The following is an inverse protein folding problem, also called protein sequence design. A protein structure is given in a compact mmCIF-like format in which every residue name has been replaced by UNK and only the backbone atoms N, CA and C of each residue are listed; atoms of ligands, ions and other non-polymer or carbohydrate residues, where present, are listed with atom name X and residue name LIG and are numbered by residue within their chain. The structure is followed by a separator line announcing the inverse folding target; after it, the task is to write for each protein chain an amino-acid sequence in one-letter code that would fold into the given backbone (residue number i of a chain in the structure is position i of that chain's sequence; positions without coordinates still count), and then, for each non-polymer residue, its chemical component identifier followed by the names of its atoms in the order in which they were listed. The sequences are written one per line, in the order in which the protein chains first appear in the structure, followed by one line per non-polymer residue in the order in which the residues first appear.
data_IF_490385312701
#
_entry.id   IF_490385312701
#
_cell.length_a   1.000
_cell.length_b   1.000
_cell.length_c   1.000
_cell.angle_alpha   90.00
_cell.angle_beta   90.00
_cell.angle_gamma   90.00
#
_symmetry.space_group_name_H-M   'P 1'
#
loop_
_entity.id
_entity.type
_entity.pdbx_description
1 polymer ?
#
# COMPACT_ATOMS: atom_id res chain seq x y z
N UNK A 1 15.77 -10.34 2.87
CA UNK A 1 15.14 -9.92 2.18
C UNK A 1 13.74 -9.17 2.89
N UNK A 2 13.30 -8.37 1.91
CA UNK A 2 12.30 -7.20 1.84
C UNK A 2 11.06 -7.87 1.45
N UNK A 3 10.40 -8.20 2.05
CA UNK A 3 8.58 -8.56 2.28
C UNK A 3 7.73 -7.37 2.51
N UNK A 4 6.81 -7.29 1.26
CA UNK A 4 5.67 -7.04 1.08
C UNK A 4 4.43 -7.53 1.09
N UNK A 5 3.19 -6.82 1.07
CA UNK A 5 1.97 -7.58 1.39
C UNK A 5 1.00 -6.50 1.57
N UNK A 6 -0.07 -7.10 1.36
CA UNK A 6 -1.58 -6.75 1.35
C UNK A 6 -2.76 -7.88 1.85
N UNK A 7 -3.21 -7.59 2.45
CA UNK A 7 -4.67 -8.16 3.11
C UNK A 7 -5.90 -8.48 2.59
N UNK A 8 -5.99 -9.63 1.67
CA UNK A 8 -7.10 -9.88 1.48
C UNK A 8 -8.67 -9.96 2.85
N UNK A 9 -9.75 -9.76 1.40
CA UNK A 9 -11.08 -9.99 2.25
C UNK A 9 -10.89 -11.07 3.44
N UNK A 10 -10.38 -12.53 2.95
CA UNK A 10 -10.58 -13.73 3.47
C UNK A 10 -8.73 -14.42 3.64
N UNK A 11 -7.90 -13.31 3.63
CA UNK A 11 -6.93 -14.05 3.49
C UNK A 11 -5.57 -12.78 3.48
N UNK A 12 -3.91 -13.40 2.67
CA UNK A 12 -2.81 -12.33 3.03
C UNK A 12 -2.48 -12.71 1.60
N UNK A 13 -1.77 -11.58 0.91
CA UNK A 13 -0.80 -11.58 -0.26
C UNK A 13 0.51 -11.16 0.22
N UNK A 14 1.36 -11.95 0.02
CA UNK A 14 2.87 -11.64 0.43
C UNK A 14 3.76 -11.31 -0.87
N UNK A 15 4.48 -10.64 -1.29
CA UNK A 15 5.32 -10.56 -2.23
C UNK A 15 7.13 -9.85 -2.06
N UNK A 16 7.79 -11.04 -2.46
CA UNK A 16 9.28 -10.45 -2.54
C UNK A 16 9.38 -9.67 -3.85
N UNK A 17 10.82 -9.20 -4.02
CA UNK A 17 11.35 -9.29 -5.46
C UNK A 17 10.77 -9.90 -6.46
N UNK A 18 10.57 -11.45 -6.55
CA UNK A 18 10.88 -12.33 -7.56
C UNK A 18 9.90 -12.95 -7.35
N UNK A 19 8.51 -13.41 -6.46
CA UNK A 19 7.48 -13.95 -5.71
C UNK A 19 6.33 -13.00 -5.22
N UNK A 20 5.03 -14.08 -5.55
CA UNK A 20 4.06 -13.90 -4.27
C UNK A 20 3.39 -15.26 -4.09
N UNK A 21 3.22 -15.26 -2.82
CA UNK A 21 2.45 -16.05 -2.28
C UNK A 21 0.66 -15.26 -1.67
N UNK A 22 0.32 -15.84 -2.01
CA UNK A 22 -1.28 -15.62 -1.34
C UNK A 22 -1.88 -16.77 -0.77
N UNK A 23 -2.26 -17.28 0.82
CA UNK A 23 -3.06 -17.95 1.37
C UNK A 23 -4.49 -17.23 1.63
N UNK A 24 -5.19 -18.04 1.40
CA UNK A 24 -7.07 -18.09 1.72
C UNK A 24 -7.27 -18.59 2.63
N UNK A 25 -8.48 -18.61 3.60
CA UNK A 25 -9.30 -18.97 4.84
C UNK A 25 -10.80 -19.69 3.63
N UNK A 26 -11.10 -21.00 3.15
CA UNK A 26 -11.95 -21.33 2.37
C UNK A 26 -13.44 -21.60 3.43
N UNK A 27 -14.36 -21.17 2.75
CA UNK A 27 -15.35 -21.89 3.37
C UNK A 27 -15.76 -23.15 4.46
N UNK A 28 -14.93 -24.16 3.85
CA UNK A 28 -14.97 -25.25 4.74
C UNK A 28 -13.73 -25.23 5.97
N UNK A 29 -13.53 -23.88 6.28
CA UNK A 29 -11.99 -23.53 7.27
C UNK A 29 -10.42 -24.10 6.62
N UNK A 30 -10.42 -24.42 5.58
CA UNK A 30 -8.77 -25.08 5.01
C UNK A 30 -8.09 -23.72 4.54
N UNK A 31 -6.84 -24.12 5.05
CA UNK A 31 -6.07 -22.83 4.18
C UNK A 31 -5.43 -23.11 2.73
N UNK A 32 -6.03 -22.37 1.47
CA UNK A 32 -5.33 -22.66 0.49
C UNK A 32 -4.41 -21.84 0.23
N UNK A 33 -3.26 -22.29 -0.16
CA UNK A 33 -2.19 -21.43 -0.95
C UNK A 33 -1.99 -21.87 -2.04
N UNK A 34 -1.76 -20.41 -2.84
CA UNK A 34 -1.37 -20.19 -4.38
C UNK A 34 -0.29 -19.35 -4.16
N UNK A 35 0.98 -19.38 -5.38
CA UNK A 35 1.92 -18.75 -5.47
C UNK A 35 2.73 -18.72 -6.61
N UNK A 36 3.30 -17.88 -7.49
CA UNK A 36 3.91 -17.66 -8.55
C UNK A 36 5.15 -16.48 -8.43
N UNK A 37 5.32 -16.38 -9.90
CA UNK A 37 6.63 -15.63 -10.06
C UNK A 37 5.83 -14.44 -10.97
N UNK A 38 6.48 -13.21 -10.21
CA UNK A 38 6.71 -11.73 -10.09
C UNK A 38 6.60 -11.38 -11.59
N UNK A 39 5.85 -11.18 -12.29
CA UNK A 39 5.88 -9.98 -13.49
C UNK A 39 6.74 -8.61 -13.30
N UNK A 40 7.86 -8.89 -14.12
CA UNK A 40 8.37 -7.51 -14.55
C UNK A 40 7.95 -6.63 -15.46
N UNK A 41 7.86 -5.37 -15.46
CA UNK A 41 7.63 -4.63 -16.47
C UNK A 41 8.79 -4.45 -17.21
N UNK A 42 8.54 -4.45 -19.25
CA UNK A 42 9.79 -4.61 -19.66
C UNK A 42 10.47 -3.55 -19.54
N UNK A 43 11.77 -3.20 -19.20
CA UNK A 43 12.89 -1.91 -18.88
C UNK A 43 12.61 -1.44 -17.51
N UNK A 44 12.09 -2.05 -16.83
CA UNK A 44 12.56 -2.11 -15.53
C UNK A 44 13.45 -1.74 -14.73
N UNK A 45 14.86 -2.42 -15.04
CA UNK A 45 15.84 -1.96 -14.29
C UNK A 45 16.20 -0.79 -14.67
N UNK A 46 16.27 -0.14 -15.54
CA UNK A 46 16.46 1.37 -16.39
C UNK A 46 15.37 2.31 -15.42
N UNK A 47 14.43 2.12 -15.42
CA UNK A 47 13.31 2.56 -14.43
C UNK A 47 13.58 2.73 -12.98
N UNK A 48 14.05 1.94 -12.78
CA UNK A 48 14.46 1.71 -11.08
C UNK A 48 15.76 2.54 -10.57
N UNK A 49 16.24 2.94 -11.69
CA UNK A 49 17.60 3.99 -11.71
C UNK A 49 17.22 5.16 -11.79
N UNK A 50 15.61 5.82 -12.23
CA UNK A 50 15.18 6.99 -12.79
C UNK A 50 14.97 7.70 -11.02
N UNK A 51 15.08 8.86 -10.49
CA UNK A 51 14.14 9.10 -8.83
C UNK A 51 13.23 9.75 -10.02
N UNK A 52 12.19 9.53 -8.66
CA UNK A 52 10.27 10.05 -8.87
C UNK A 52 9.76 8.78 -9.17
N UNK A 53 10.34 8.29 -10.58
CA UNK A 53 9.66 7.01 -11.71
C UNK A 53 9.74 5.39 -10.85
N UNK A 54 10.70 5.51 -10.16
CA UNK A 54 11.56 3.68 -9.50
C UNK A 54 10.22 3.25 -8.31
N UNK A 55 9.53 4.80 -7.84
CA UNK A 55 8.86 3.88 -6.44
C UNK A 55 7.70 3.76 -7.29
N UNK A 56 7.03 4.53 -8.49
CA UNK A 56 6.09 4.35 -9.29
C UNK A 56 5.79 2.91 -9.64
N UNK A 57 7.05 2.70 -10.21
CA UNK A 57 7.21 1.70 -11.38
C UNK A 57 6.63 0.40 -10.49
N UNK A 58 7.53 0.35 -9.12
CA UNK A 58 7.75 -0.67 -7.90
C UNK A 58 6.03 -0.85 -7.71
N UNK A 59 5.37 0.29 -7.33
CA UNK A 59 3.88 -0.06 -7.12
C UNK A 59 3.12 -0.68 -8.30
N UNK A 60 3.31 -0.14 -9.52
CA UNK A 60 2.74 -0.51 -10.39
C UNK A 60 3.26 -1.83 -10.88
N UNK A 61 4.51 -2.78 -10.16
CA UNK A 61 4.86 -3.90 -10.32
C UNK A 61 3.82 -4.53 -9.42
N UNK A 62 3.71 -4.33 -7.80
CA UNK A 62 3.39 -4.89 -6.85
C UNK A 62 1.43 -4.85 -7.51
N UNK A 63 1.07 -4.33 -8.36
CA UNK A 63 -0.13 -4.66 -8.74
C UNK A 63 -0.41 -5.19 -9.89
N UNK A 64 0.43 -5.21 -10.25
CA UNK A 64 0.18 -6.32 -11.42
C UNK A 64 0.32 -7.87 -11.53
N UNK A 65 0.57 -8.14 -10.06
CA UNK A 65 0.60 -9.30 -9.79
C UNK A 65 -1.24 -9.94 -9.60
N UNK A 66 -2.05 -8.60 -9.25
CA UNK A 66 -3.19 -8.93 -8.92
C UNK A 66 -4.12 -10.02 -9.56
N UNK A 67 -4.31 -9.47 -10.85
CA UNK A 67 -4.73 -10.40 -11.84
C UNK A 67 -4.25 -12.06 -12.01
N UNK A 68 -3.15 -12.45 -11.31
CA UNK A 68 -2.39 -13.80 -11.36
C UNK A 68 -2.97 -14.38 -10.06
N UNK A 69 -2.98 -13.32 -8.89
CA UNK A 69 -4.00 -13.72 -8.03
C UNK A 69 -5.26 -14.23 -7.74
N UNK A 70 -5.72 -13.16 -8.24
CA UNK A 70 -7.41 -13.41 -8.37
C UNK A 70 -8.16 -14.28 -9.02
N UNK A 71 -6.97 -15.24 -10.04
CA UNK A 71 -6.92 -16.18 -11.14
C UNK A 71 -6.71 -17.54 -10.16
N UNK A 72 -5.44 -17.59 -9.40
CA UNK A 72 -5.17 -18.76 -8.66
C UNK A 72 -6.01 -18.60 -6.78
N UNK A 73 -6.75 -17.76 -6.65
CA UNK A 73 -7.50 -18.01 -5.44
C UNK A 73 -8.68 -17.88 -5.89
N UNK A 74 -9.30 -17.39 -6.86
CA UNK A 74 -10.53 -16.94 -6.88
C UNK A 74 -11.21 -16.05 -6.37
N UNK A 75 -10.36 -15.21 -5.11
CA UNK A 75 -10.86 -14.34 -4.63
C UNK A 75 -11.18 -12.96 -4.73
N UNK A 76 -11.82 -11.71 -4.47
CA UNK A 76 -11.90 -10.50 -4.77
C UNK A 76 -10.36 -9.52 -4.19
N UNK A 77 -9.94 -9.02 -4.86
CA UNK A 77 -8.31 -9.02 -4.65
C UNK A 77 -8.56 -7.00 -4.86
N UNK A 78 -9.54 -6.60 -4.93
CA UNK A 78 -9.31 -5.24 -5.62
C UNK A 78 -10.78 -4.85 -4.56
N UNK A 79 -10.58 -3.83 -3.85
CA UNK A 79 -11.90 -3.39 -2.62
C UNK A 79 -12.87 -3.15 -3.99
N UNK A 80 -12.74 -2.27 -5.04
CA UNK A 80 -13.36 -1.96 -6.45
C UNK A 80 -14.42 -2.71 -6.84
N UNK A 81 -14.26 -3.96 -6.75
CA UNK A 81 -15.09 -5.19 -7.43
C UNK A 81 -16.57 -5.20 -5.85
N UNK A 82 -16.21 -4.52 -4.64
CA UNK A 82 -17.77 -3.96 -3.94
C UNK A 82 -18.12 -2.65 -4.95
N UNK A 83 -19.56 -3.13 -5.62
CA UNK A 83 -20.66 -1.53 -5.52
C UNK A 83 -20.04 -0.67 -4.90
N UNK A 84 -20.33 -0.96 -3.25
CA UNK A 84 -20.22 0.04 -2.41
C UNK A 84 -18.76 0.96 -2.46
N UNK A 85 -17.66 0.17 -2.49
CA UNK A 85 -16.53 0.70 -2.86
C UNK A 85 -16.49 1.22 -3.88
N UNK A 86 -17.08 0.80 -5.10
CA UNK A 86 -16.65 1.49 -6.12
C UNK A 86 -17.61 3.20 -6.07
N UNK A 87 -18.80 3.29 -5.87
CA UNK A 87 -19.38 4.12 -5.69
C UNK A 87 -18.74 5.29 -3.99
N UNK A 88 -18.41 4.98 -3.21
CA UNK A 88 -17.66 5.73 -2.43
C UNK A 88 -16.43 6.21 -3.43
N UNK A 89 -15.69 5.58 -3.81
CA UNK A 89 -14.43 6.00 -4.87
C UNK A 89 -15.04 6.91 -5.75
N UNK A 90 -16.08 6.87 -6.23
CA UNK A 90 -16.49 7.53 -7.19
C UNK A 90 -16.83 8.60 -6.84
N UNK A 91 -17.78 8.86 -5.38
CA UNK A 91 -17.73 9.87 -4.65
C UNK A 91 -16.90 10.49 -4.08
N UNK A 92 -15.96 10.43 -3.69
CA UNK A 92 -14.56 10.56 -3.10
C UNK A 92 -13.50 11.34 -4.31
N UNK A 93 -14.07 10.67 -5.58
CA UNK A 93 -13.47 11.54 -6.71
C UNK A 93 -14.16 12.77 -7.25
N UNK A 94 -14.79 12.69 -7.31
CA UNK A 94 -16.41 14.02 -7.35
C UNK A 94 -15.90 15.15 -6.10
N UNK A 95 -16.04 14.15 -5.29
CA UNK A 95 -15.97 15.46 -4.04
C UNK A 95 -14.43 16.51 -4.42
N UNK A 96 -13.46 15.70 -4.40
CA UNK A 96 -11.94 16.13 -4.67
C UNK A 96 -12.15 17.24 -5.80
N UNK A 97 -12.95 16.64 -6.90
CA UNK A 97 -12.87 17.70 -7.88
C UNK A 97 -13.93 18.84 -7.57
N UNK A 98 -14.79 18.98 -6.84
CA UNK A 98 -15.56 19.98 -6.53
C UNK A 98 -14.47 20.87 -5.65
N UNK A 99 -13.64 20.30 -4.50
CA UNK A 99 -12.87 20.66 -3.54
C UNK A 99 -12.08 21.61 -4.27
N UNK A 100 -11.17 21.12 -5.25
CA UNK A 100 -10.35 21.49 -6.42
C UNK A 100 -10.65 22.40 -6.91
N UNK A 101 -11.94 22.48 -7.66
CA UNK A 101 -12.62 23.58 -8.42
C UNK A 101 -12.94 25.08 -7.62
N UNK A 102 -13.00 25.00 -6.29
CA UNK A 102 -13.58 26.02 -5.60
C UNK A 102 -12.62 26.99 -5.86
N UNK A 103 -12.70 28.06 -5.91
CA UNK A 103 -11.41 29.61 -5.68
C UNK A 103 -11.71 30.06 -4.64
N UNK A 104 -12.18 29.57 -3.27
CA UNK A 104 -11.99 30.09 -1.96
C UNK A 104 -11.76 29.47 -1.07
N UNK A 105 -11.11 29.95 -0.12
CA UNK A 105 -10.05 29.31 0.84
C UNK A 105 -8.72 29.10 1.28
N UNK A 106 -8.31 29.13 2.13
CA UNK A 106 -6.44 28.73 2.16
C UNK A 106 -6.08 27.17 1.09
N UNK A 107 -5.31 27.36 0.69
CA UNK A 107 -4.65 26.22 0.01
C UNK A 107 -4.55 25.08 0.85
N UNK A 108 -4.08 25.42 1.67
CA UNK A 108 -3.84 24.05 2.92
C UNK A 108 -4.50 23.91 3.26
N UNK A 109 -5.79 24.22 3.70
CA UNK A 109 -6.92 23.73 4.31
C UNK A 109 -7.42 23.10 3.14
N UNK A 110 -8.08 23.13 1.85
CA UNK A 110 -7.83 22.51 0.85
C UNK A 110 -7.13 21.01 0.46
N UNK A 111 -6.10 21.19 0.57
CA UNK A 111 -5.26 19.92 0.52
C UNK A 111 -5.55 18.98 1.61
N UNK A 112 -5.28 19.86 2.75
CA UNK A 112 -6.07 18.67 3.96
C UNK A 112 -7.43 18.53 3.48
N UNK A 113 -8.15 19.21 3.13
CA UNK A 113 -9.73 18.51 3.34
C UNK A 113 -9.74 17.36 1.78
N UNK A 114 -8.85 17.64 0.99
CA UNK A 114 -8.68 16.90 -0.06
C UNK A 114 -8.34 15.43 -0.10
N UNK A 115 -7.10 15.25 1.01
CA UNK A 115 -6.55 14.28 2.06
C UNK A 115 -7.48 13.45 2.52
N UNK A 116 -8.51 14.24 3.48
CA UNK A 116 -9.98 13.44 4.18
C UNK A 116 -10.78 12.83 3.36
N UNK A 117 -10.48 13.42 2.55
CA UNK A 117 -12.16 13.19 1.48
C UNK A 117 -11.64 11.71 0.72
N UNK A 118 -10.07 11.74 0.67
CA UNK A 118 -9.69 10.64 -0.73
C UNK A 118 -9.11 9.86 0.67
N UNK A 119 -9.08 9.61 1.52
CA UNK A 119 -9.41 8.74 2.91
C UNK A 119 -10.41 7.94 3.27
N UNK A 120 -11.68 8.55 2.35
CA UNK A 120 -12.85 7.99 3.09
C UNK A 120 -13.21 6.57 2.59
N UNK A 121 -13.19 6.25 1.16
CA UNK A 121 -13.09 4.44 0.78
C UNK A 121 -12.36 4.18 1.64
N UNK A 122 -11.01 4.29 1.78
CA UNK A 122 -10.17 3.64 2.91
C UNK A 122 -10.59 3.27 4.24
N UNK A 123 -11.57 3.85 4.79
CA UNK A 123 -12.07 4.48 6.00
C UNK A 123 -13.05 3.25 5.97
N UNK A 124 -13.87 2.96 5.21
CA UNK A 124 -14.75 2.48 4.56
C UNK A 124 -14.72 1.12 4.48
N UNK A 125 -13.75 0.74 4.02
CA UNK A 125 -13.07 -0.89 3.48
C UNK A 125 -12.89 -1.07 5.03
N UNK A 126 -11.90 -0.47 5.55
CA UNK A 126 -11.14 -0.85 7.12
C UNK A 126 -12.24 -1.35 8.22
N UNK A 127 -13.88 -0.73 8.08
CA UNK A 127 -14.42 -0.73 8.96
C UNK A 127 -15.16 -2.10 8.82
N UNK A 128 -14.76 -3.22 8.00
CA UNK A 128 -14.29 -4.59 7.78
C UNK A 128 -13.81 -4.96 8.67
N UNK A 129 -14.42 -4.97 10.22
CA UNK A 129 -13.26 -6.01 11.31
C UNK A 129 -12.55 -7.19 10.73
N UNK A 130 -13.06 -7.78 9.93
CA UNK A 130 -11.95 -9.22 9.10
C UNK A 130 -10.70 -8.68 8.20
N UNK A 131 -11.00 -8.36 7.47
CA UNK A 131 -10.01 -7.34 6.51
C UNK A 131 -8.64 -6.49 7.49
N UNK A 132 -9.40 -5.86 8.39
CA UNK A 132 -8.50 -5.20 9.88
C UNK A 132 -7.53 -6.43 10.25
N UNK A 133 -8.46 -7.27 10.62
CA UNK A 133 -7.38 -8.04 11.41
C UNK A 133 -6.78 -9.18 10.27
N UNK A 134 -7.24 -9.33 9.18
CA UNK A 134 -6.07 -9.98 7.87
C UNK A 134 -4.35 -9.05 7.82
N UNK A 135 -5.38 -7.66 8.02
CA UNK A 135 -3.67 -6.64 7.88
C UNK A 135 -3.14 -6.92 8.85
N UNK A 136 -3.46 -7.13 10.40
CA UNK A 136 -2.99 -6.97 11.40
C UNK A 136 -1.95 -8.33 11.62
N UNK A 137 -2.55 -9.51 10.91
CA UNK A 137 -2.25 -10.65 10.83
C UNK A 137 -0.76 -10.72 9.76
N UNK A 138 -1.09 -10.00 8.65
CA UNK A 138 0.06 -9.83 7.51
C UNK A 138 0.88 -8.86 8.18
N UNK A 139 0.82 -7.90 9.05
CA UNK A 139 2.20 -7.05 9.35
C UNK A 139 2.67 -7.79 10.63
N UNK A 140 2.28 -8.74 11.57
CA UNK A 140 2.43 -9.59 12.47
C UNK A 140 3.62 -10.64 12.11
N UNK A 141 3.34 -11.02 10.69
CA UNK A 141 4.23 -12.30 10.35
C UNK A 141 5.21 -11.82 9.19
N UNK A 142 4.98 -10.40 9.05
CA UNK A 142 6.53 -10.00 7.95
C UNK A 142 7.05 -9.22 9.43
N UNK A 143 6.57 -8.60 10.30
CA UNK A 143 7.54 -8.31 11.69
C UNK A 143 8.19 -9.11 12.18
N UNK A 144 7.24 -10.51 12.41
CA UNK A 144 8.19 -11.61 13.05
C UNK A 144 9.28 -12.18 12.40
N UNK A 145 9.04 -12.34 11.14
CA UNK A 145 10.28 -12.77 9.92
C UNK A 145 11.45 -11.87 10.18
N UNK A 146 11.36 -10.61 10.52
CA UNK A 146 12.07 -9.41 10.02
C UNK A 146 12.87 -9.61 11.31
N UNK A 147 12.20 -9.53 12.77
CA UNK A 147 12.50 -9.35 13.99
C UNK A 147 13.08 -10.79 14.79
N UNK A 148 12.77 -11.78 13.65
CA UNK A 148 13.00 -13.39 14.38
C UNK A 148 11.87 -13.90 15.86
N UNK A 149 11.17 -12.86 15.90
CA UNK A 149 10.33 -13.17 17.19
C UNK A 149 8.66 -14.19 16.44
N UNK A 150 7.90 -14.72 17.59
CA UNK A 150 6.71 -14.99 17.42
C UNK A 150 5.98 -13.90 16.68
N UNK A 151 4.84 -14.60 15.36
CA UNK A 151 4.19 -13.60 15.01
C UNK A 151 3.36 -13.01 16.17
N UNK A 152 2.80 -14.01 17.29
CA UNK A 152 1.82 -13.49 18.21
C UNK A 152 2.31 -12.44 19.14
N UNK A 153 3.67 -12.12 19.31
CA UNK A 153 4.33 -11.12 19.85
C UNK A 153 4.24 -10.10 19.32
N UNK A 154 4.55 -10.09 17.89
CA UNK A 154 4.89 -9.08 17.27
C UNK A 154 3.89 -7.89 17.06
N UNK A 155 4.28 -6.27 16.44
CA UNK A 155 3.40 -5.42 16.44
C UNK A 155 2.68 -5.63 15.33
N UNK A 156 1.38 -5.44 15.06
CA UNK A 156 0.17 -5.19 14.64
C UNK A 156 0.87 -3.63 13.59
N UNK A 157 1.40 -2.64 13.91
CA UNK A 157 1.83 -1.66 12.99
C UNK A 157 2.82 -1.85 12.58
N UNK A 158 3.27 -1.30 11.53
CA UNK A 158 4.44 -1.74 10.32
C UNK A 158 4.67 -0.46 10.07
N UNK A 159 5.88 -0.38 10.29
CA UNK A 159 6.80 1.10 9.54
C UNK A 159 6.74 1.17 8.01
N UNK A 160 6.75 0.31 7.38
CA UNK A 160 6.46 -0.11 5.80
C UNK A 160 5.46 -0.01 5.19
N UNK A 161 3.90 -0.26 6.14
CA UNK A 161 2.81 0.14 5.88
C UNK A 161 2.54 1.53 4.30
N UNK A 162 1.62 0.91 3.83
CA UNK A 162 1.06 1.92 2.34
C UNK A 162 0.47 3.62 3.44
N UNK A 163 -0.10 3.00 5.01
CA UNK A 163 -0.58 4.08 5.57
C UNK A 163 0.13 5.12 5.88
N UNK A 164 1.63 5.12 6.03
CA UNK A 164 2.82 5.91 6.27
C UNK A 164 2.89 6.71 4.95
N UNK A 165 2.26 6.85 3.67
CA UNK A 165 2.58 7.33 2.42
C UNK A 165 1.27 8.52 2.59
N UNK A 166 0.51 8.95 4.33
CA UNK A 166 -0.10 9.70 3.52
C UNK A 166 0.61 10.95 4.17
N UNK A 167 1.10 11.43 4.76
CA UNK A 167 2.33 12.51 4.81
C UNK A 167 3.32 12.94 4.00
N UNK A 168 3.57 11.86 3.52
CA UNK A 168 4.39 12.07 2.14
C UNK A 168 3.10 13.09 1.13
N UNK A 169 2.33 12.00 0.92
CA UNK A 169 1.18 12.46 -0.36
C UNK A 169 0.52 14.18 0.19
N UNK A 170 0.63 13.90 1.21
CA UNK A 170 -0.08 15.65 1.20
C UNK A 170 1.03 16.41 1.29
N UNK A 171 2.03 16.42 2.00
CA UNK A 171 3.46 17.07 1.57
C UNK A 171 3.55 17.96 -0.14
N UNK A 172 3.84 16.45 -0.82
CA UNK A 172 4.17 16.53 -1.89
C UNK A 172 2.80 17.01 -2.95
N UNK A 173 1.78 17.46 -2.56
CA UNK A 173 0.97 17.09 -3.20
C UNK A 173 0.88 19.16 -3.21
N UNK A 174 0.91 19.25 -2.09
CA UNK A 174 0.95 20.86 -1.11
C UNK A 174 1.72 21.59 -2.00
N UNK A 175 3.04 21.02 -2.03
CA UNK A 175 4.40 21.41 -2.13
C UNK A 175 3.99 21.73 -4.22
N UNK A 176 3.62 20.77 -5.07
CA UNK A 176 3.12 20.69 -6.20
C UNK A 176 2.50 21.73 -6.66
N UNK A 177 1.12 21.77 -5.87
CA UNK A 177 0.16 22.45 -6.05
C UNK A 177 0.58 23.99 -6.08
N UNK A 178 1.07 24.22 -4.85
CA UNK A 178 1.52 25.69 -4.97
C UNK A 178 2.86 26.59 -5.93
N UNK A 179 3.55 24.86 -6.48
CA UNK A 179 4.34 25.55 -7.64
C UNK A 179 3.59 25.90 -8.99
N UNK A 180 2.54 25.27 -8.97
CA UNK A 180 1.20 25.31 -10.07
C UNK A 180 0.75 26.85 -9.97
N UNK A 181 0.38 26.84 -8.81
CA UNK A 181 -0.07 28.68 -8.86
C UNK A 181 0.64 29.67 -9.16
N UNK A 182 1.93 29.11 -8.19
CA UNK A 182 2.99 30.38 -8.95
C UNK A 182 3.14 30.34 -10.32
N UNK A 183 3.08 29.55 -10.78
CA UNK A 183 3.00 29.34 -12.18
C UNK A 183 2.16 29.70 -12.95
N UNK A 184 1.21 30.57 -12.14
CA UNK A 184 -0.25 30.64 -12.87
C UNK A 184 -1.01 29.39 -13.87
N UNK A 185 -0.48 28.19 -13.78
CA UNK A 185 -0.38 26.67 -14.42
C UNK A 185 -1.57 25.83 -13.59
N UNK A 186 -2.64 26.07 -12.59
CA UNK A 186 -2.85 25.66 -11.98
C UNK A 186 -4.73 25.23 -12.62
N UNK A 187 -4.61 25.72 -13.63
CA UNK A 187 -5.95 25.14 -14.47
C UNK A 187 -5.35 24.33 -15.81
N UNK A 188 -4.43 24.76 -15.95
CA UNK A 188 -3.84 23.62 -17.64
C UNK A 188 -4.18 21.90 -16.92
N UNK A 189 -4.53 21.31 -17.63
CA UNK A 189 -5.17 19.92 -17.49
C UNK A 189 -3.81 19.04 -17.44
N UNK A 190 -2.86 19.25 -18.59
CA UNK A 190 -1.51 18.75 -18.72
C UNK A 190 -0.60 19.13 -17.37
N UNK A 191 -0.69 20.31 -16.95
CA UNK A 191 0.25 20.77 -15.63
C UNK A 191 -0.48 20.05 -14.66
N UNK A 192 -1.52 19.63 -14.52
CA UNK A 192 -2.01 19.15 -13.33
C UNK A 192 -1.78 18.04 -13.19
N UNK A 193 -1.93 16.76 -14.09
CA UNK A 193 -1.74 15.51 -14.16
C UNK A 193 -0.32 15.38 -14.03
N UNK A 194 0.70 15.99 -14.84
CA UNK A 194 2.42 16.07 -14.63
C UNK A 194 2.56 16.58 -12.65
N UNK A 195 2.08 17.57 -12.30
CA UNK A 195 1.93 17.64 -10.67
C UNK A 195 1.59 16.60 -10.20
N UNK A 196 0.57 15.85 -10.61
CA UNK A 196 0.18 14.69 -9.31
C UNK A 196 1.13 13.83 -9.70
N UNK A 197 1.42 13.39 -10.69
CA UNK A 197 2.75 11.98 -11.00
C UNK A 197 4.18 12.51 -10.57
N UNK A 198 4.38 13.47 -10.19
CA UNK A 198 5.55 14.29 -9.98
C UNK A 198 5.47 14.09 -8.25
N UNK A 199 4.33 14.39 -7.79
CA UNK A 199 3.93 14.11 -6.43
C UNK A 199 3.72 13.06 -6.01
N UNK A 200 3.33 12.25 -6.77
CA UNK A 200 3.38 10.55 -6.35
C UNK A 200 4.67 10.24 -6.55
N UNK A 201 5.65 10.51 -7.18
CA UNK A 201 7.06 10.34 -7.62
C UNK A 201 7.92 10.23 -6.28
N UNK A 202 7.41 11.81 -5.72
CA UNK A 202 8.08 12.32 -4.91
C UNK A 202 7.77 11.82 -3.17
N UNK A 203 6.29 11.41 -3.16
CA UNK A 203 5.68 10.51 -2.05
C UNK A 203 6.52 9.34 -2.11
N UNK A 204 6.54 8.67 -3.25
CA UNK A 204 7.22 7.34 -2.90
C UNK A 204 8.78 7.25 -2.54
N UNK A 205 9.50 8.41 -3.32
CA UNK A 205 10.95 9.00 -2.57
C UNK A 205 11.21 8.98 -1.08
N UNK A 206 10.20 10.28 -0.60
CA UNK A 206 10.13 10.25 0.73
C UNK A 206 9.89 8.91 1.61
N UNK A 207 8.85 8.26 1.17
CA UNK A 207 8.58 7.02 2.28
C UNK A 207 9.92 5.95 2.11
N UNK A 208 10.09 6.04 1.08
CA UNK A 208 11.44 5.14 0.66
C UNK A 208 12.84 5.30 1.61
N UNK A 209 13.01 7.22 1.76
CA UNK A 209 13.40 7.54 2.47
C UNK A 209 13.71 7.43 3.92
N UNK A 210 12.18 7.23 4.64
CA UNK A 210 11.70 7.07 5.67
C UNK A 210 11.99 5.51 6.19
N UNK A 211 11.44 4.89 5.27
CA UNK A 211 11.66 3.16 5.63
C UNK A 211 12.98 2.94 5.68
N UNK A 212 14.07 3.73 5.28
CA UNK A 212 15.63 2.77 5.08
C UNK A 212 16.18 4.08 6.91
N UNK A 213 15.63 5.42 6.85
CA UNK A 213 15.92 5.93 7.83
C UNK A 213 15.06 5.72 9.39
N UNK A 214 14.48 4.83 9.90
CA UNK A 214 13.31 4.64 10.70
C UNK A 214 13.79 5.53 11.59
N UNK A 215 15.03 5.29 12.60
CA UNK A 215 15.20 6.10 13.85
C UNK A 215 15.60 7.79 13.56
N UNK A 216 15.68 7.98 12.37
CA UNK A 216 15.52 9.07 12.38
C UNK A 216 14.36 10.28 12.99
N UNK A 217 14.85 11.43 13.62
CA UNK A 217 13.31 11.91 14.16
C UNK A 217 11.94 12.38 13.17
N UNK A 218 12.81 12.87 11.63
CA UNK A 218 11.44 13.38 10.81
C UNK A 218 11.24 12.29 10.31
N UNK A 219 11.53 11.19 10.00
CA UNK A 219 11.13 9.63 9.90
C UNK A 219 10.18 9.34 11.00
N UNK A 220 10.26 9.42 11.93
CA UNK A 220 9.60 8.98 12.92
C UNK A 220 8.07 10.12 12.89
N UNK A 221 8.34 11.43 12.64
CA UNK A 221 7.22 12.59 12.97
C UNK A 221 6.73 12.11 11.43
N UNK A 222 7.26 12.13 10.58
CA UNK A 222 6.41 11.58 8.89
C UNK A 222 5.58 10.26 9.17
N UNK A 223 6.04 9.88 9.84
CA UNK A 223 5.12 7.76 10.08
C UNK A 223 3.94 7.83 11.43
N UNK A 224 3.99 9.32 12.19
CA UNK A 224 2.61 9.46 12.86
C UNK A 224 1.32 9.30 12.57
N UNK A 225 1.02 9.91 11.33
CA UNK A 225 -0.20 9.77 10.77
C UNK A 225 -0.70 8.41 10.48
N UNK A 226 0.26 7.78 9.78
CA UNK A 226 0.18 6.16 8.96
C UNK A 226 0.40 5.30 10.61
N UNK A 227 0.89 5.34 11.66
CA UNK A 227 1.12 4.46 12.43
C UNK A 227 -0.45 5.01 13.31
N UNK A 228 -0.82 5.62 13.47
CA UNK A 228 -2.39 6.43 14.33
C UNK A 228 -3.06 6.06 13.45
N UNK A 229 -3.36 5.79 12.49
CA UNK A 229 -4.31 5.59 11.27
C UNK A 229 -4.59 3.78 11.25
N UNK A 230 -3.28 3.30 11.21
CA UNK A 230 -2.97 1.77 11.52
C UNK A 230 -3.42 1.17 12.99
N UNK A 231 -3.12 1.95 14.18
CA UNK A 231 -3.71 1.32 15.31
C UNK A 231 -4.82 1.72 15.69
N UNK A 232 -5.44 2.78 15.09
CA UNK A 232 -6.90 3.30 15.44
C UNK A 232 -7.70 2.60 14.55
N UNK A 233 -7.77 2.03 13.00
CA UNK A 233 -8.82 1.93 11.70
C UNK A 233 -8.28 0.70 11.26
N UNK A 234 -7.10 0.62 10.42
CA UNK A 234 -6.32 -0.31 9.64
C UNK A 234 -5.85 -1.37 9.68
N UNK A 235 -5.66 -1.59 11.30
CA UNK A 235 -4.99 -2.89 11.58
C UNK A 235 -5.51 -2.96 12.98
N UNK A 236 -6.07 -4.24 12.96
CA UNK A 236 -6.39 -4.82 14.23
C UNK A 236 -6.34 -6.43 14.92
N UNK A 237 -6.77 -6.77 15.96
CA UNK A 237 -5.53 -7.87 16.59
C UNK A 237 -6.07 -9.31 16.09
N UNK A 238 -5.12 -9.77 15.08
CA UNK A 238 -5.57 -11.19 14.49
C UNK A 238 -6.06 -12.42 15.26
N UNK A 239 -6.67 -13.15 14.62
CA UNK A 239 -7.43 -14.12 15.86
C UNK A 239 -5.87 -15.62 15.10
N UNK A 240 -5.82 -16.38 16.07
CA UNK A 240 -4.87 -17.72 16.15
C UNK A 240 -5.35 -18.27 14.22
N UNK A 241 -6.39 -18.24 14.04
CA UNK A 241 -6.70 -19.03 12.38
C UNK A 241 -6.09 -18.00 11.41
N UNK A 242 -5.89 -16.50 11.74
CA UNK A 242 -5.58 -15.43 10.85
C UNK A 242 -4.27 -15.06 11.10
N UNK A 243 -3.36 -15.54 12.17
CA UNK A 243 -2.38 -15.66 11.81
C UNK A 243 -1.65 -16.96 11.06
N UNK A 244 -2.70 -18.24 11.73
CA UNK A 244 -2.11 -19.70 10.38
C UNK A 244 -1.70 -19.41 9.01
N UNK A 245 -2.93 -17.95 8.89
CA UNK A 245 -3.42 -18.22 6.53
C UNK A 245 -2.02 -17.26 6.80
N UNK A 246 -1.49 -15.94 7.38
CA UNK A 246 -0.15 -15.35 7.05
C UNK A 246 1.18 -15.94 7.12
N UNK A 247 1.26 -16.81 8.29
CA UNK A 247 2.43 -17.47 7.94
C UNK A 247 2.46 -18.97 6.93
N UNK A 248 1.29 -19.00 6.49
CA UNK A 248 1.28 -20.04 5.54
C UNK A 248 1.76 -19.55 3.68
N UNK A 249 1.21 -18.17 4.08
CA UNK A 249 1.66 -17.27 3.06
C UNK A 249 2.79 -17.05 3.05
N UNK A 250 3.62 -16.71 4.12
CA UNK A 250 4.75 -16.48 4.67
C UNK A 250 5.93 -17.51 4.02
N UNK A 251 5.77 -18.89 4.32
CA UNK A 251 6.55 -20.04 4.47
C UNK A 251 6.05 -20.76 3.63
N UNK A 252 5.27 -20.45 2.39
CA UNK A 252 5.25 -20.71 0.91
C UNK A 252 6.21 -19.60 -0.14
N UNK A 253 6.35 -18.16 0.70
CA UNK A 253 7.22 -17.12 -0.07
C UNK A 253 8.47 -17.46 0.37
N UNK A 254 9.07 -18.18 1.20
CA UNK A 254 10.14 -18.44 1.84
C UNK A 254 10.39 -19.58 1.10
N UNK A 255 10.06 -20.75 1.20
CA UNK A 255 9.98 -22.17 -0.05
C UNK A 255 10.65 -21.48 -1.31
N UNK A 256 10.08 -20.39 -2.07
CA UNK A 256 9.94 -20.31 -3.41
C UNK A 256 11.45 -19.82 -3.79
N UNK A 257 11.58 -18.44 -2.80
CA UNK A 257 13.10 -17.88 -2.63
C UNK A 257 13.84 -19.00 -2.36
N UNK A 258 14.43 -19.76 -1.32
CA UNK A 258 15.07 -20.78 -1.52
C UNK A 258 15.29 -21.84 -2.09
N UNK A 259 14.24 -22.25 -2.87
CA UNK A 259 14.42 -22.97 -4.07
C UNK A 259 14.59 -23.18 -5.10
N UNK A 260 14.71 -21.23 -5.81
CA UNK A 260 15.14 -20.99 -6.89
C UNK A 260 16.11 -19.77 -6.69
N UNK A 261 17.15 -19.83 -5.82
CA UNK A 261 17.72 -18.70 -6.03
C UNK A 261 18.69 -18.17 -6.75
N UNK A 262 18.57 -19.06 -7.92
CA UNK A 262 20.11 -18.75 -9.40
C UNK A 262 19.31 -17.28 -10.34
N UNK A 263 17.84 -16.76 -9.86
CA UNK A 263 17.08 -16.09 -10.80
C UNK A 263 17.77 -14.51 -10.41
N UNK A 264 19.21 -14.57 -9.18
CA UNK A 264 19.38 -13.26 -8.87
C UNK A 264 20.85 -12.76 -9.75
N UNK A 265 21.39 -13.82 -10.74
CA UNK A 265 21.74 -12.86 -11.38
C UNK A 265 22.48 -12.98 -12.96
N UNK A 266 21.14 -12.58 -12.97
CA UNK A 266 20.64 -12.17 -15.07
C UNK A 266 19.93 -11.19 -15.06
#
# INVERSE_FOLDING_TARGET
MQIGGMALRDGVLLQSEKYWAAAIREADGSVRVSSGAKAHLPGAETVRQVPLVRGVARLAESLAVLPAVRRATGAPVLPQEDPRMLAATAASAAATLALRSTRRGSPVLKELAVAGVSLAPLLLLLRDSRLARYHGAEHKSIAAYESGREPAEAEKEHARCGSNLIAPIVLTSLGTNLALRALGREREPLATLVAGLVSLGAAMELFSWMARHQDHPLAKTLRLPGIELQRAFTTSEPTPDQLEVADAALSELLRLEEAFPEHARA
#
